data_IF_536597181043
#
_entry.id   IF_536597181043
#
_cell.length_a   1.000
_cell.length_b   1.000
_cell.length_c   1.000
_cell.angle_alpha   90.00
_cell.angle_beta   90.00
_cell.angle_gamma   90.00
#
_symmetry.space_group_name_H-M   'P 1'
#
loop_
_entity.id
_entity.type
_entity.pdbx_description
1 polymer ?
#
# COMPACT_ATOMS: atom_id res chain seq x y z
N UNK A 1 0.01 18.67 -15.61
CA UNK A 1 0.05 16.44 -16.04
C UNK A 1 -1.42 16.35 -16.83
N UNK A 2 -0.74 15.27 -17.42
CA UNK A 2 -2.74 14.72 -17.65
C UNK A 2 -2.89 13.20 -16.69
N UNK A 3 -4.28 13.97 -16.19
CA UNK A 3 -4.71 12.63 -15.03
C UNK A 3 -4.91 11.49 -15.37
N UNK A 4 -5.07 10.89 -16.83
CA UNK A 4 -5.24 9.67 -17.38
C UNK A 4 -3.99 9.25 -17.05
N UNK A 5 -2.69 9.78 -18.10
CA UNK A 5 -1.52 8.74 -17.79
C UNK A 5 -1.13 9.20 -16.12
N UNK A 6 -1.02 9.97 -15.69
CA UNK A 6 -0.64 9.68 -13.96
C UNK A 6 -1.16 8.53 -13.47
N UNK A 7 -2.29 8.24 -13.48
CA UNK A 7 -3.00 7.16 -13.13
C UNK A 7 -3.08 5.64 -13.31
N UNK A 8 -2.16 5.71 -14.66
CA UNK A 8 -1.71 4.50 -15.69
C UNK A 8 -0.37 4.27 -15.41
N UNK A 9 0.10 5.00 -15.59
CA UNK A 9 1.68 5.01 -14.49
C UNK A 9 1.71 4.80 -13.23
N UNK A 10 1.17 4.96 -12.87
CA UNK A 10 1.20 5.38 -10.80
C UNK A 10 0.41 3.77 -10.88
N UNK A 11 -0.29 3.75 -11.44
CA UNK A 11 -0.62 1.83 -11.27
C UNK A 11 0.26 0.89 -11.94
N UNK A 12 0.81 1.17 -12.30
CA UNK A 12 1.72 0.17 -13.18
C UNK A 12 3.33 0.46 -12.55
N UNK A 13 4.10 1.39 -11.72
CA UNK A 13 4.77 1.79 -10.88
C UNK A 13 4.41 0.85 -9.29
N UNK A 14 3.26 1.31 -8.90
CA UNK A 14 3.32 0.37 -7.92
C UNK A 14 3.06 -0.88 -7.84
N UNK A 15 2.62 -1.66 -9.03
CA UNK A 15 2.20 -3.26 -9.35
C UNK A 15 3.90 -3.41 -9.47
N UNK A 16 4.80 -2.99 -10.55
CA UNK A 16 6.13 -3.28 -10.64
C UNK A 16 6.84 -3.66 -9.60
N UNK A 17 6.66 -2.22 -8.59
CA UNK A 17 7.54 -1.76 -7.33
C UNK A 17 7.38 -2.54 -6.32
N UNK A 18 6.13 -2.84 -6.66
CA UNK A 18 5.65 -3.61 -5.42
C UNK A 18 5.53 -5.27 -5.26
N UNK A 19 5.97 -5.80 -6.31
CA UNK A 19 6.13 -7.04 -6.60
C UNK A 19 7.48 -7.61 -6.33
N UNK A 20 8.55 -6.39 -7.66
CA UNK A 20 10.04 -6.59 -6.73
C UNK A 20 10.48 -6.35 -5.54
N UNK A 21 9.28 -5.27 -4.58
CA UNK A 21 9.85 -5.45 -3.18
C UNK A 21 9.69 -6.57 -2.44
N UNK A 22 9.17 -7.62 -2.63
CA UNK A 22 9.02 -8.99 -2.07
C UNK A 22 10.13 -9.72 -2.16
N UNK A 23 10.73 -9.30 -3.16
CA UNK A 23 12.37 -10.29 -3.21
C UNK A 23 13.60 -9.52 -2.36
N UNK A 24 13.49 -8.28 -2.32
CA UNK A 24 14.40 -7.26 -1.47
C UNK A 24 14.99 -7.32 -0.54
N UNK A 25 13.98 -7.79 0.29
CA UNK A 25 14.56 -8.15 1.36
C UNK A 25 15.70 -9.82 1.49
N UNK A 26 15.32 -10.56 0.88
CA UNK A 26 16.30 -11.80 0.14
C UNK A 26 17.56 -11.01 -0.87
N UNK A 27 17.46 -10.46 -1.25
CA UNK A 27 18.29 -9.82 -2.29
C UNK A 27 19.33 -9.18 -1.40
N UNK A 28 19.04 -8.77 -0.73
CA UNK A 28 20.02 -7.74 0.20
C UNK A 28 20.38 -8.37 1.41
N UNK A 29 20.86 -9.74 1.13
CA UNK A 29 21.00 -10.32 2.16
C UNK A 29 20.51 -10.84 3.74
N UNK A 30 19.32 -10.33 3.94
CA UNK A 30 18.52 -10.24 4.87
C UNK A 30 18.66 -9.12 5.84
N UNK A 31 19.28 -8.16 5.13
CA UNK A 31 19.07 -6.51 5.67
C UNK A 31 18.20 -6.01 6.64
N UNK A 32 18.57 -5.95 8.14
CA UNK A 32 17.63 -4.90 9.30
C UNK A 32 16.85 -4.00 8.48
N UNK A 33 17.72 -3.30 7.69
CA UNK A 33 16.77 -1.49 7.47
C UNK A 33 16.26 -2.08 6.19
N UNK A 34 16.11 -3.15 5.41
CA UNK A 34 15.74 -3.59 4.35
C UNK A 34 14.08 -4.14 4.89
N UNK A 35 14.52 -4.89 5.82
CA UNK A 35 13.00 -5.32 6.36
C UNK A 35 12.25 -4.37 7.03
N UNK A 36 12.53 -3.33 7.30
CA UNK A 36 11.73 -1.91 7.05
C UNK A 36 10.56 -2.07 6.33
N UNK A 37 11.12 -2.17 4.98
CA UNK A 37 10.81 -1.75 3.99
C UNK A 37 10.08 -2.75 3.16
N UNK A 38 9.91 -4.08 3.04
CA UNK A 38 10.48 -5.42 2.34
C UNK A 38 9.65 -6.47 3.32
N UNK A 39 8.81 -7.11 3.01
CA UNK A 39 8.37 -8.27 4.02
C UNK A 39 9.77 -8.96 4.28
N UNK A 40 9.41 -9.41 5.43
CA UNK A 40 10.57 -10.05 6.02
C UNK A 40 10.08 -11.60 6.29
N UNK A 41 8.91 -11.81 6.26
CA UNK A 41 8.18 -12.81 6.41
C UNK A 41 6.89 -12.92 5.81
N UNK A 42 6.03 -14.19 5.81
CA UNK A 42 4.34 -14.46 4.60
C UNK A 42 3.41 -13.49 5.28
N UNK A 43 3.59 -13.21 6.69
CA UNK A 43 2.51 -12.70 7.23
C UNK A 43 1.43 -11.81 6.08
N UNK A 44 0.19 -11.35 6.71
CA UNK A 44 -0.66 -10.40 5.98
C UNK A 44 -0.17 -9.17 5.96
N UNK A 45 0.37 -8.46 7.35
CA UNK A 45 0.90 -7.54 7.74
C UNK A 45 2.18 -6.69 6.89
N UNK A 46 3.02 -7.97 6.84
CA UNK A 46 4.18 -8.16 5.94
C UNK A 46 3.56 -7.84 4.37
N UNK A 47 2.93 -8.21 3.84
CA UNK A 47 2.58 -8.38 2.32
C UNK A 47 1.46 -7.06 2.11
N UNK A 48 1.27 -6.18 3.47
CA UNK A 48 0.61 -4.87 3.09
C UNK A 48 1.80 -3.46 2.63
N UNK A 49 3.15 -3.82 3.50
CA UNK A 49 4.58 -3.62 3.09
C UNK A 49 4.34 -3.00 1.07
N UNK A 50 4.08 -4.28 0.48
CA UNK A 50 4.25 -3.86 -1.08
C UNK A 50 3.54 -3.33 -1.60
N UNK A 51 2.50 -2.91 -0.63
CA UNK A 51 1.39 -1.76 -1.58
C UNK A 51 2.10 -0.60 -0.93
N UNK A 52 1.90 -0.56 0.27
CA UNK A 52 2.47 0.57 1.41
C UNK A 52 3.34 1.75 0.69
N UNK A 53 4.48 1.08 0.86
CA UNK A 53 5.93 1.92 0.39
C UNK A 53 5.84 2.47 -0.86
N UNK A 54 5.58 1.56 -2.07
CA UNK A 54 5.31 2.17 -3.39
C UNK A 54 4.74 3.59 -3.67
N UNK A 55 3.21 3.10 -3.11
CA UNK A 55 2.15 4.39 -2.87
C UNK A 55 2.68 5.69 -2.07
N UNK A 56 3.13 5.18 -1.21
CA UNK A 56 3.71 6.42 -0.05
C UNK A 56 4.80 7.16 -0.42
N UNK A 57 6.19 6.93 -1.42
CA UNK A 57 7.15 7.50 -2.55
C UNK A 57 6.09 8.03 -3.64
N UNK A 58 5.19 7.36 -4.37
CA UNK A 58 4.44 8.24 -5.41
C UNK A 58 3.58 9.84 -4.85
N UNK A 59 3.25 8.92 -3.67
CA UNK A 59 1.59 10.34 -2.69
C UNK A 59 3.07 11.41 -2.01
N UNK A 60 4.00 10.93 -1.76
CA UNK A 60 5.06 12.37 -1.43
C UNK A 60 5.74 12.86 -2.47
N UNK A 61 6.30 12.26 -3.61
CA UNK A 61 6.44 12.77 -4.87
C UNK A 61 5.54 13.99 -5.92
N UNK A 62 4.08 13.08 -5.39
CA UNK A 62 2.81 14.25 -5.78
C UNK A 62 2.49 15.32 -4.85
N UNK A 63 2.88 15.26 -4.17
CA UNK A 63 2.72 16.05 -2.83
C UNK A 63 3.62 17.19 -3.35
N UNK A 64 4.20 17.28 -3.48
CA UNK A 64 5.67 18.07 -4.04
C UNK A 64 5.46 18.24 -5.06
N UNK A 65 5.04 17.74 -6.30
CA UNK A 65 5.27 18.06 -7.65
C UNK A 65 3.75 19.11 -8.07
N UNK A 66 2.20 18.44 -7.12
CA UNK A 66 1.53 19.57 -8.01
C UNK A 66 1.25 20.36 -6.69
N UNK A 67 0.21 21.92 -6.89
CA UNK A 67 -0.38 23.09 -6.61
C UNK A 67 -0.76 22.22 -5.03
N UNK A 68 -1.11 22.84 -4.38
CA UNK A 68 -1.34 22.55 -2.56
C UNK A 68 -3.26 22.22 -3.34
N UNK A 69 -3.40 22.68 -4.15
CA UNK A 69 -5.37 23.08 -4.60
C UNK A 69 -5.32 21.90 -4.85
N UNK A 70 -3.71 20.80 -5.47
CA UNK A 70 -4.81 19.65 -6.17
C UNK A 70 -5.28 18.31 -5.20
N UNK A 71 -6.77 18.20 -5.38
CA UNK A 71 -6.85 16.97 -4.49
C UNK A 71 -6.06 15.67 -4.63
N UNK A 72 -5.45 15.34 -6.10
CA UNK A 72 -5.05 14.08 -6.37
C UNK A 72 -3.93 13.32 -5.35
N UNK A 73 -3.01 13.86 -4.59
CA UNK A 73 -2.36 13.34 -3.29
C UNK A 73 -3.38 12.88 -2.38
N UNK A 74 -4.02 13.89 -2.19
CA UNK A 74 -5.27 13.38 -1.06
C UNK A 74 -6.06 11.98 -1.38
N UNK A 75 -6.38 12.49 -3.31
CA UNK A 75 -7.49 11.43 -3.09
C UNK A 75 -6.86 9.44 -3.47
N UNK A 76 -5.70 9.95 -3.37
CA UNK A 76 -4.81 8.56 -4.04
C UNK A 76 -4.46 8.28 -2.27
N UNK A 77 -3.86 9.24 -1.34
CA UNK A 77 -3.99 8.92 -0.15
C UNK A 77 -5.11 8.23 0.19
N UNK A 78 -5.95 8.24 0.72
CA UNK A 78 -7.42 7.61 0.68
C UNK A 78 -7.78 6.68 -0.20
N UNK A 79 -7.29 6.33 -1.39
CA UNK A 79 -7.17 5.46 -2.05
C UNK A 79 -5.86 4.26 -1.39
N UNK A 80 -4.94 4.90 -1.09
CA UNK A 80 -3.87 3.93 -0.20
C UNK A 80 -4.28 3.09 0.52
N UNK A 81 -4.91 3.81 1.74
CA UNK A 81 -6.24 3.67 2.70
C UNK A 81 -6.99 2.13 2.77
N UNK A 82 -7.64 2.47 1.34
CA UNK A 82 -8.53 1.59 0.89
C UNK A 82 -7.81 0.14 0.61
N UNK A 83 -7.04 0.54 0.08
CA UNK A 83 -5.68 -0.42 -0.43
C UNK A 83 -5.44 -1.44 0.67
N UNK A 84 -5.28 -0.87 1.44
CA UNK A 84 -4.16 -1.32 2.45
C UNK A 84 -5.49 -2.09 3.37
N UNK A 85 -6.76 -1.49 3.59
CA UNK A 85 -8.16 -2.58 4.21
C UNK A 85 -8.40 -3.84 3.36
N UNK A 86 -7.81 -3.52 2.11
CA UNK A 86 -8.59 -4.95 1.06
C UNK A 86 -7.65 -6.13 0.94
N UNK A 87 -6.49 -5.54 1.10
CA UNK A 87 -5.53 -6.89 1.36
C UNK A 87 -6.25 -7.86 2.51
N UNK A 88 -5.94 -7.67 3.70
CA UNK A 88 -6.62 -7.95 4.62
C UNK A 88 -7.95 -9.15 4.73
N UNK A 89 -9.30 -7.99 4.47
CA UNK A 89 -9.97 -8.45 4.05
C UNK A 89 -10.55 -9.31 3.01
N UNK A 90 -9.20 -9.13 1.83
CA UNK A 90 -9.85 -10.67 0.68
C UNK A 90 -9.05 -11.87 0.91
N UNK A 91 -7.98 -11.38 1.65
CA UNK A 91 -7.18 -12.63 2.09
C UNK A 91 -7.82 -13.87 3.48
N UNK A 92 -8.65 -12.59 4.54
CA UNK A 92 -9.36 -13.71 5.46
C UNK A 92 -10.79 -14.07 4.91
N UNK A 93 -11.31 -13.31 4.20
CA UNK A 93 -12.61 -14.09 3.22
C UNK A 93 -11.95 -14.76 2.72
N UNK A 94 -11.16 -15.14 1.98
CA UNK A 94 -11.19 -16.34 0.85
C UNK A 94 -10.34 -17.58 1.66
N UNK A 95 -9.31 -17.40 2.37
CA UNK A 95 -8.71 -18.50 3.72
C UNK A 95 -10.09 -18.41 4.38
N UNK A 96 -10.99 -18.19 4.79
CA UNK A 96 -11.52 -18.88 6.08
C UNK A 96 -12.84 -19.03 5.04
N UNK A 97 -12.90 -19.34 4.27
CA UNK A 97 -14.08 -20.12 3.17
C UNK A 97 -13.30 -21.24 1.96
N UNK A 98 -11.96 -21.21 2.47
CA UNK A 98 -11.22 -22.66 1.92
C UNK A 98 -10.52 -23.38 2.81
N UNK A 99 -9.82 -22.58 4.24
CA UNK A 99 -9.43 -23.29 5.12
C UNK A 99 -7.92 -23.19 4.65
N UNK A 100 -7.40 -22.54 3.62
CA UNK A 100 -6.07 -22.73 3.58
C UNK A 100 -5.71 -21.55 2.33
N UNK A 101 -4.17 -21.41 1.66
CA UNK A 101 -3.60 -20.04 0.98
C UNK A 101 -3.72 -21.12 -0.04
N UNK A 102 -3.55 -20.27 -1.13
CA UNK A 102 -3.66 -19.85 -2.69
C UNK A 102 -2.69 -18.91 -3.37
N UNK A 103 -1.18 -19.44 -3.20
CA UNK A 103 -0.47 -18.00 -4.09
C UNK A 103 -1.19 -17.54 -5.09
N UNK A 104 -1.80 -17.84 -6.16
CA UNK A 104 -2.20 -17.38 -7.43
C UNK A 104 -3.25 -16.14 -7.06
N UNK A 105 -4.34 -16.59 -5.54
CA UNK A 105 -4.81 -15.71 -4.87
C UNK A 105 -4.17 -15.12 -4.50
N UNK A 106 -3.18 -15.00 -3.37
CA UNK A 106 -2.88 -13.85 -2.72
C UNK A 106 -2.16 -12.67 -3.61
N UNK A 107 -1.33 -13.32 -5.01
CA UNK A 107 -0.65 -12.52 -5.99
C UNK A 107 -1.91 -11.42 -6.58
N UNK A 108 -3.17 -12.18 -6.73
CA UNK A 108 -4.35 -11.74 -7.32
C UNK A 108 -4.53 -10.61 -6.95
N UNK A 109 -5.01 -11.18 -4.76
CA UNK A 109 -5.28 -10.06 -4.00
C UNK A 109 -4.53 -8.72 -4.13
N UNK A 110 -3.35 -8.99 -4.11
CA UNK A 110 -1.91 -7.53 -4.19
C UNK A 110 -2.83 -6.64 -5.70
N UNK A 111 -2.58 -7.39 -6.46
CA UNK A 111 -2.98 -6.37 -7.87
C UNK A 111 -4.44 -5.99 -7.91
N UNK A 112 -5.46 -6.68 -6.98
CA UNK A 112 -7.06 -5.77 -7.21
C UNK A 112 -6.60 -5.15 -6.07
N UNK A 113 -5.89 -4.95 -4.84
CA UNK A 113 -5.93 -3.70 -3.87
C UNK A 113 -4.81 -2.98 -4.57
N UNK A 114 -4.36 -3.12 -5.73
CA UNK A 114 -3.28 -1.78 -5.94
C UNK A 114 -4.61 -0.91 -7.05
N UNK A 115 -5.34 -2.00 -8.01
CA UNK A 115 -6.30 -1.65 -8.61
C UNK A 115 -7.33 -0.71 -8.00
N UNK A 116 -7.76 -1.17 -6.43
CA UNK A 116 -8.89 -0.37 -5.79
C UNK A 116 -8.19 0.92 -5.14
N UNK A 117 -6.88 1.42 -5.22
CA UNK A 117 -5.79 2.08 -4.39
C UNK A 117 -6.52 3.79 -5.98
N UNK A 118 -6.28 3.00 -6.90
CA UNK A 118 -6.48 3.90 -8.06
C UNK A 118 -7.54 3.92 -9.31
N UNK A 119 -8.59 3.85 -8.62
CA UNK A 119 -10.18 3.66 -9.08
C UNK A 119 -10.65 4.46 -7.47
N UNK A 120 -10.20 4.10 -6.35
CA UNK A 120 -10.67 5.29 -5.19
C UNK A 120 -10.38 6.57 -5.63
N UNK A 121 -8.47 7.24 -6.10
CA UNK A 121 -8.29 7.96 -6.08
C UNK A 121 -8.83 8.88 -7.59
N UNK A 122 -9.05 7.66 -8.90
CA UNK A 122 -10.00 8.42 -9.90
C UNK A 122 -10.96 8.60 -9.90
N UNK A 123 -11.97 8.22 -8.85
CA UNK A 123 -13.35 8.62 -8.92
C UNK A 123 -13.34 9.97 -8.01
N UNK A 124 -12.12 10.04 -6.53
CA UNK A 124 -12.30 11.15 -6.22
C UNK A 124 -11.41 12.55 -6.42
N UNK A 125 -10.87 12.65 -7.88
CA UNK A 125 -9.49 13.27 -8.40
C UNK A 125 -10.12 14.80 -8.24
N UNK A 126 -11.53 14.75 -8.38
CA UNK A 126 -12.26 15.93 -9.15
C UNK A 126 -12.90 16.48 -7.61
N UNK A 127 -12.76 16.02 -6.65
CA UNK A 127 -13.20 16.53 -5.44
C UNK A 127 -12.17 17.84 -4.75
N UNK A 128 -12.52 18.83 -4.90
CA UNK A 128 -11.73 20.04 -4.66
C UNK A 128 -11.46 20.23 -3.13
N UNK A 129 -12.86 19.74 -2.71
CA UNK A 129 -13.05 20.09 -1.19
C UNK A 129 -11.53 19.04 -0.19
N UNK A 130 -11.10 17.68 -1.08
CA UNK A 130 -10.13 16.99 -0.44
C UNK A 130 -8.51 17.60 -0.39
N UNK A 131 -8.30 18.54 -0.68
CA UNK A 131 -7.47 19.27 -0.59
C UNK A 131 -7.09 19.48 0.60
N UNK A 132 -8.20 20.60 1.16
CA UNK A 132 -8.14 20.81 3.06
C UNK A 132 -7.71 19.71 3.75
N UNK A 133 -7.88 18.05 3.60
CA UNK A 133 -7.65 17.03 4.21
C UNK A 133 -6.19 16.74 4.04
N UNK A 134 -5.29 17.35 3.25
CA UNK A 134 -4.07 17.42 3.04
C UNK A 134 -2.57 16.61 4.59
N UNK A 135 -3.26 17.72 5.32
CA UNK A 135 -2.51 17.64 6.71
C UNK A 135 -2.95 16.22 7.12
N UNK A 136 -4.44 16.37 7.69
CA UNK A 136 -4.99 14.81 8.35
C UNK A 136 -4.42 13.44 7.42
N UNK A 137 -4.50 13.25 6.35
CA UNK A 137 -3.58 12.68 5.38
C UNK A 137 -2.69 12.26 5.42
N UNK A 138 -1.89 12.99 5.44
CA UNK A 138 0.20 12.54 5.41
C UNK A 138 0.53 12.41 7.06
N UNK A 139 -0.82 12.87 8.05
CA UNK A 139 -0.30 12.50 9.64
C UNK A 139 -0.64 10.93 9.17
N UNK A 140 -1.66 10.38 8.81
CA UNK A 140 -1.84 8.74 8.91
C UNK A 140 -1.18 8.01 8.00
N UNK A 141 -0.76 8.50 7.09
CA UNK A 141 0.05 8.09 6.58
C UNK A 141 2.02 7.91 7.03
N UNK A 142 2.35 8.80 8.04
CA UNK A 142 3.16 8.85 8.70
C UNK A 142 2.82 8.05 9.89
N UNK A 143 2.02 7.70 10.67
CA UNK A 143 1.76 7.13 11.57
C UNK A 143 1.47 5.75 11.19
N UNK A 144 1.19 5.32 9.92
CA UNK A 144 1.15 4.16 9.40
C UNK A 144 2.47 3.51 8.96
N UNK A 145 3.43 4.18 8.48
CA UNK A 145 5.07 4.27 8.68
C UNK A 145 5.51 3.75 9.80
N UNK A 146 5.29 4.49 10.71
CA UNK A 146 5.92 4.56 12.20
C UNK A 146 5.55 3.23 12.12
N UNK A 147 3.91 2.65 12.25
CA UNK A 147 3.70 1.02 12.82
C UNK A 147 4.15 0.17 11.90
N UNK A 148 4.66 0.29 10.67
CA UNK A 148 5.06 -0.71 9.81
C UNK A 148 6.34 -0.87 10.37
N UNK A 149 7.41 0.06 10.81
CA UNK A 149 8.48 -0.07 10.77
C UNK A 149 8.71 -0.61 12.81
N UNK A 150 7.90 -0.61 13.95
CA UNK A 150 7.80 -0.69 15.24
C UNK A 150 7.11 -2.31 14.85
N UNK A 151 5.91 -2.32 14.24
CA UNK A 151 5.26 -3.90 14.52
C UNK A 151 6.60 -5.22 13.41
N UNK A 152 7.42 -4.17 12.37
CA UNK A 152 8.64 -5.13 11.51
C UNK A 152 9.44 -6.03 13.10
N UNK A 153 9.55 -5.19 14.14
CA UNK A 153 10.38 -5.83 15.17
C UNK A 153 9.89 -6.26 16.28
N UNK A 154 8.00 -5.86 16.29
CA UNK A 154 7.85 -6.27 17.46
C UNK A 154 6.33 -6.40 16.96
N UNK A 155 6.13 -7.47 16.40
CA UNK A 155 4.77 -8.13 15.73
C UNK A 155 4.14 -8.56 16.97
N UNK A 156 2.67 -7.85 16.89
CA UNK A 156 1.41 -8.39 18.09
C UNK A 156 1.59 -10.04 17.49
N UNK A 157 0.80 -10.47 18.74
CA UNK A 157 0.37 -12.29 18.75
C UNK A 157 -1.10 -12.10 17.74
N UNK A 158 -1.13 -11.71 16.95
CA UNK A 158 -2.35 -11.68 16.09
C UNK A 158 -2.62 -12.08 15.06
N UNK A 159 -3.52 -13.06 14.46
CA UNK A 159 -3.25 -13.34 12.81
C UNK A 159 -2.92 -12.56 11.86
N UNK A 160 -3.02 -11.10 11.37
CA UNK A 160 -2.40 -9.89 10.95
C UNK A 160 -0.87 -10.21 10.76
N UNK A 161 -0.59 -10.42 11.66
CA UNK A 161 1.18 -10.52 12.04
C UNK A 161 1.77 -12.32 11.91
N UNK A 162 0.80 -13.12 11.64
CA UNK A 162 1.22 -14.35 11.91
C UNK A 162 1.31 -14.91 10.19
N UNK A 163 1.99 -15.93 9.92
CA UNK A 163 2.36 -16.58 8.72
C UNK A 163 0.92 -17.46 9.00
N UNK A 164 0.43 -17.85 7.68
CA UNK A 164 -1.16 -18.49 7.17
C UNK A 164 -0.73 -19.48 7.39
#
# INVERSE_FOLDING_TARGET
>A
MNSKKLFIWGFLFVSVIGSLLHFVYEWSGNNSIVRLFAPWNESTWEHMKLLFFPMLVLVLFLFFKLPEQSPIPVALSIGTLVGLALIPILFYTYTGVLGFSVMAIDIAIFYISVLGVFLTGWFLKDNRKLANRRGLLLTCLVILAILFFIFSYYPPEIGLFQEP
#
